data_IF_789542485856
#
_entry.id   IF_789542485856
#
_cell.length_a   1.000
_cell.length_b   1.000
_cell.length_c   1.000
_cell.angle_alpha   90.00
_cell.angle_beta   90.00
_cell.angle_gamma   90.00
#
_symmetry.space_group_name_H-M   'P 1'
#
loop_
_entity.id
_entity.type
_entity.pdbx_description
1 polymer ?
#
# COMPACT_ATOMS: atom_id res chain seq x y z
N UNK A 1 13.55 -25.14 -2.57
CA UNK A 1 11.91 -25.18 -2.37
C UNK A 1 10.76 -24.17 -1.90
N UNK A 2 10.33 -23.74 -2.40
CA UNK A 2 9.27 -22.29 -2.14
C UNK A 2 8.14 -22.94 -1.04
N UNK A 3 7.96 -22.92 0.01
CA UNK A 3 6.63 -23.34 0.75
C UNK A 3 5.58 -21.92 1.21
N UNK A 4 4.40 -21.95 1.09
CA UNK A 4 3.30 -21.19 1.60
C UNK A 4 2.82 -21.57 3.03
N UNK A 5 3.13 -20.86 3.97
CA UNK A 5 2.31 -21.29 5.19
C UNK A 5 0.78 -20.32 5.38
N UNK A 6 -0.28 -20.38 6.25
CA UNK A 6 -1.19 -19.89 6.72
C UNK A 6 -1.19 -18.97 8.57
N UNK A 7 -1.31 -18.40 8.20
CA UNK A 7 -0.50 -17.62 9.53
C UNK A 7 -1.89 -16.74 10.11
N UNK A 8 -2.13 -16.49 10.86
CA UNK A 8 -3.25 -15.48 12.16
C UNK A 8 -4.01 -16.28 12.99
N UNK A 9 -4.93 -16.03 13.27
CA UNK A 9 -5.78 -16.89 14.41
C UNK A 9 -6.42 -17.95 13.53
N UNK A 10 -5.99 -19.37 14.74
CA UNK A 10 -6.78 -20.65 14.48
C UNK A 10 -5.48 -21.15 12.86
N UNK A 11 -4.23 -20.97 13.13
CA UNK A 11 -3.06 -21.79 12.39
C UNK A 11 -2.08 -22.42 13.20
N UNK A 12 -1.38 -22.52 12.16
CA UNK A 12 -0.19 -23.29 13.01
C UNK A 12 0.92 -22.04 13.36
N UNK A 13 0.71 -20.73 12.71
CA UNK A 13 1.34 -19.59 13.04
C UNK A 13 0.06 -18.68 13.71
N UNK A 14 -0.10 -18.00 14.31
CA UNK A 14 -1.13 -17.53 15.56
C UNK A 14 -0.67 -16.20 15.57
N UNK A 15 0.53 -16.01 15.91
CA UNK A 15 0.80 -14.66 16.05
C UNK A 15 1.93 -13.93 15.24
N UNK A 16 1.92 -14.85 14.09
CA UNK A 16 2.32 -14.15 12.57
C UNK A 16 1.21 -13.54 11.52
N UNK A 17 1.54 -12.07 11.64
CA UNK A 17 1.47 -11.20 10.55
C UNK A 17 1.93 -11.16 9.42
N UNK A 18 1.50 -10.63 7.98
CA UNK A 18 2.06 -10.73 6.76
C UNK A 18 3.25 -9.86 6.84
N UNK A 19 3.37 -8.80 7.44
CA UNK A 19 4.83 -8.10 8.02
C UNK A 19 4.98 -8.15 9.33
N UNK A 20 5.76 -7.66 9.96
CA UNK A 20 5.77 -7.03 11.58
C UNK A 20 5.02 -5.67 11.58
N UNK A 21 4.34 -5.89 13.07
CA UNK A 21 3.63 -4.78 12.76
C UNK A 21 4.19 -3.32 13.64
N UNK A 22 4.48 -2.17 12.79
CA UNK A 22 4.83 -0.89 12.77
C UNK A 22 4.19 0.07 14.08
N UNK A 23 4.61 -0.10 14.83
CA UNK A 23 4.24 0.88 16.24
C UNK A 23 4.85 2.00 16.18
N UNK A 24 5.64 2.58 15.88
CA UNK A 24 6.75 3.58 15.98
C UNK A 24 6.00 5.10 15.25
N UNK A 25 5.36 4.66 14.50
CA UNK A 25 4.71 5.82 13.15
C UNK A 25 3.97 7.39 13.86
N UNK A 26 5.11 8.01 14.68
CA UNK A 26 4.51 9.71 15.30
C UNK A 26 5.01 10.57 14.28
N UNK A 27 3.65 10.61 13.83
CA UNK A 27 3.14 11.69 12.92
C UNK A 27 3.02 13.35 13.02
N UNK A 28 4.08 13.86 13.61
CA UNK A 28 3.70 15.18 14.17
C UNK A 28 3.42 16.10 12.73
N UNK A 29 2.71 17.31 13.23
CA UNK A 29 2.60 18.37 12.98
C UNK A 29 2.57 19.66 13.35
N UNK A 30 3.73 20.51 12.98
CA UNK A 30 3.57 21.93 13.20
C UNK A 30 3.57 23.01 12.44
N UNK A 31 2.82 24.09 13.05
CA UNK A 31 2.80 25.35 12.38
C UNK A 31 2.86 26.10 13.03
N UNK A 32 3.31 27.52 12.39
CA UNK A 32 3.28 29.05 12.89
C UNK A 32 2.82 30.23 12.25
N UNK A 33 2.69 31.15 12.35
CA UNK A 33 2.15 32.22 11.79
C UNK A 33 2.24 33.20 12.55
N UNK A 34 2.99 34.23 11.75
CA UNK A 34 3.35 35.08 12.50
C UNK A 34 3.13 37.07 11.58
N UNK A 35 3.57 38.02 12.46
CA UNK A 35 2.89 39.19 11.40
C UNK A 35 3.76 39.95 12.29
N UNK A 36 4.56 40.43 11.71
CA UNK A 36 6.06 41.00 12.12
C UNK A 36 5.26 42.76 12.28
N UNK A 37 5.88 43.29 12.85
CA UNK A 37 5.62 45.00 13.22
C UNK A 37 6.69 45.89 12.36
N UNK A 38 7.94 45.55 12.45
CA UNK A 38 8.71 46.61 11.36
C UNK A 38 8.80 46.26 9.50
N UNK A 39 7.78 45.92 9.38
CA UNK A 39 7.31 46.06 7.74
C UNK A 39 5.90 46.54 7.77
N UNK A 40 5.15 47.26 8.80
CA UNK A 40 4.17 47.95 9.10
C UNK A 40 3.19 46.79 9.63
N UNK A 41 2.53 47.55 11.02
CA UNK A 41 1.70 47.06 11.62
C UNK A 41 0.74 46.09 10.58
N UNK A 42 0.25 44.42 10.72
CA UNK A 42 -0.72 43.77 10.30
C UNK A 42 0.00 43.89 8.37
N UNK A 43 0.93 43.93 8.13
CA UNK A 43 0.67 44.55 6.49
C UNK A 43 1.48 43.12 6.05
N UNK A 44 2.44 42.17 7.07
CA UNK A 44 2.86 40.72 6.40
C UNK A 44 2.65 39.80 7.23
N UNK A 45 1.84 38.68 6.99
CA UNK A 45 1.99 37.56 7.62
C UNK A 45 3.16 36.42 6.59
N UNK A 46 3.86 35.74 7.84
CA UNK A 46 4.30 34.72 7.63
C UNK A 46 3.33 33.82 8.23
N UNK A 47 3.74 32.62 7.12
CA UNK A 47 3.19 31.27 7.59
C UNK A 47 4.19 29.88 7.08
N UNK A 48 4.28 29.21 8.07
CA UNK A 48 5.04 27.74 7.81
C UNK A 48 4.69 26.97 8.18
N UNK A 49 4.63 25.81 8.23
CA UNK A 49 4.71 24.03 8.71
C UNK A 49 5.52 23.40 8.25
N UNK A 50 5.42 22.02 9.21
CA UNK A 50 6.30 20.86 8.55
C UNK A 50 4.98 20.09 9.03
N UNK A 51 4.77 18.85 8.13
CA UNK A 51 4.36 17.74 8.26
C UNK A 51 4.67 16.57 8.33
N UNK A 52 4.94 15.22 9.47
CA UNK A 52 5.19 14.06 8.58
C UNK A 52 3.81 13.24 8.38
N UNK A 53 3.87 12.53 7.01
CA UNK A 53 2.90 11.75 6.89
C UNK A 53 2.93 10.27 6.60
N UNK A 54 2.30 9.21 7.55
CA UNK A 54 2.57 8.00 7.03
C UNK A 54 1.57 7.48 5.88
N UNK A 55 2.05 6.56 5.24
CA UNK A 55 1.26 6.55 4.15
C UNK A 55 1.13 4.36 4.52
N UNK A 56 -0.38 4.26 4.12
CA UNK A 56 -0.40 2.70 4.17
C UNK A 56 0.17 1.89 3.01
N UNK A 57 0.54 0.73 3.81
CA UNK A 57 0.77 -0.21 2.89
C UNK A 57 -0.03 -0.39 1.70
N UNK A 58 1.13 -0.61 1.05
CA UNK A 58 -0.45 -1.04 -0.63
C UNK A 58 -1.01 0.35 -0.83
N UNK A 59 -1.38 0.36 -2.15
CA UNK A 59 -1.79 1.37 -3.14
C UNK A 59 -3.45 1.39 -1.99
N UNK A 60 -3.80 -0.18 -1.55
CA UNK A 60 -5.35 0.47 -0.42
C UNK A 60 -5.07 -0.85 0.48
N UNK A 61 -5.86 -0.79 1.49
CA UNK A 61 -5.71 -1.55 2.32
C UNK A 61 -6.49 -3.02 1.84
N UNK A 62 -7.39 -2.75 0.38
CA UNK A 62 -8.56 -3.71 0.13
C UNK A 62 -7.53 -4.23 -0.98
N UNK A 63 -6.20 -4.32 -1.35
CA UNK A 63 -5.88 -5.42 -2.15
C UNK A 63 -4.67 -5.88 -1.33
N UNK A 64 -4.59 -6.01 -0.10
CA UNK A 64 -4.06 -7.17 0.77
C UNK A 64 -4.98 -8.32 0.86
N UNK A 65 -5.88 -8.01 1.00
CA UNK A 65 -6.55 -8.88 1.50
C UNK A 65 -6.67 -10.13 0.05
N UNK A 66 -6.99 -9.80 -1.40
CA UNK A 66 -6.98 -10.08 -2.36
C UNK A 66 -5.46 -10.91 -2.86
N UNK A 67 -4.33 -10.48 -2.47
CA UNK A 67 -3.28 -10.71 -2.67
C UNK A 67 -2.37 -11.73 -1.42
N UNK A 68 -2.98 -11.55 -0.71
CA UNK A 68 -3.04 -12.90 0.59
C UNK A 68 -3.68 -13.93 0.51
N UNK A 69 -4.65 -13.80 -0.29
CA UNK A 69 -5.99 -14.78 -0.29
C UNK A 69 -5.81 -15.25 -2.04
N UNK A 70 -5.33 -14.80 -2.65
CA UNK A 70 -4.58 -15.48 -3.79
C UNK A 70 -3.38 -16.04 -3.97
N UNK A 71 -3.37 -16.97 -3.11
CA UNK A 71 -2.10 -17.52 -2.94
C UNK A 71 -2.34 -19.52 -3.54
N UNK A 72 -1.37 -19.96 -4.51
CA UNK A 72 -1.65 -21.39 -4.90
C UNK A 72 -1.82 -22.35 -3.48
N UNK A 73 -3.43 -22.98 -3.91
CA UNK A 73 -4.08 -24.03 -3.02
C UNK A 73 -4.89 -23.09 -2.48
N UNK A 74 -5.45 -22.06 -2.22
CA UNK A 74 -6.35 -21.54 -1.60
C UNK A 74 -7.60 -20.71 -2.67
N UNK A 75 -7.31 -20.67 -4.02
CA UNK A 75 -7.83 -19.56 -4.72
C UNK A 75 -7.58 -21.21 -6.29
N UNK A 76 -8.72 -21.77 -6.68
CA UNK A 76 -8.63 -22.25 -7.63
C UNK A 76 -9.28 -22.08 -8.81
N UNK A 77 -9.12 -21.55 -10.03
CA UNK A 77 -9.86 -21.18 -11.46
C UNK A 77 -9.22 -22.33 -12.32
N UNK A 78 -10.60 -23.48 -11.88
CA UNK A 78 -9.81 -24.49 -13.24
C UNK A 78 -10.13 -24.19 -14.81
N UNK A 79 -9.03 -23.97 -15.18
CA UNK A 79 -8.58 -24.05 -16.60
C UNK A 79 -8.02 -24.44 -17.63
N UNK A 80 -8.91 -24.55 -18.27
CA UNK A 80 -8.28 -25.47 -19.56
C UNK A 80 -7.78 -24.80 -20.75
N UNK A 81 -6.55 -25.51 -20.11
CA UNK A 81 -5.79 -24.63 -21.30
C UNK A 81 -5.61 -25.12 -23.01
N UNK A 82 -6.41 -26.25 -22.75
CA UNK A 82 -6.63 -26.93 -24.41
C UNK A 82 -4.93 -27.97 -24.66
N UNK A 83 -5.28 -28.60 -25.60
CA UNK A 83 -3.78 -28.90 -26.06
C UNK A 83 -3.34 -28.83 -27.44
N UNK A 84 -3.80 -27.86 -28.32
CA UNK A 84 -3.33 -27.36 -29.45
C UNK A 84 -4.33 -27.75 -30.49
N UNK A 85 -5.71 -28.35 -29.79
CA UNK A 85 -6.53 -28.99 -31.14
C UNK A 85 -7.92 -27.79 -31.24
N UNK A 86 -8.35 -27.74 -32.44
CA UNK A 86 -10.20 -26.84 -32.04
C UNK A 86 -11.22 -27.81 -30.81
N UNK A 87 -11.49 -26.72 -30.60
CA UNK A 87 -12.50 -26.90 -29.26
C UNK A 87 -13.91 -26.35 -29.59
N UNK A 88 -15.23 -26.33 -28.87
CA UNK A 88 -16.38 -26.21 -28.77
C UNK A 88 -17.09 -26.93 -27.92
N UNK A 89 -18.03 -26.27 -27.39
CA UNK A 89 -18.58 -26.74 -25.63
C UNK A 89 -19.17 -28.28 -25.99
N UNK A 90 -18.90 -28.47 -27.41
CA UNK A 90 -19.41 -30.52 -27.58
C UNK A 90 -18.02 -31.16 -26.88
N UNK A 91 -16.86 -30.39 -26.95
CA UNK A 91 -15.91 -31.58 -26.57
C UNK A 91 -14.98 -31.03 -25.43
N UNK A 92 -15.83 -30.27 -24.54
CA UNK A 92 -15.44 -29.97 -23.45
C UNK A 92 -16.31 -30.52 -22.15
N UNK A 93 -15.53 -31.34 -21.10
CA UNK A 93 -16.28 -31.73 -19.56
C UNK A 93 -16.45 -30.29 -18.97
N UNK A 94 -17.69 -30.01 -18.61
CA UNK A 94 -18.45 -29.63 -17.78
C UNK A 94 -18.83 -29.78 -16.21
N UNK A 95 -18.63 -29.71 -15.02
CA UNK A 95 -17.91 -28.73 -14.69
C UNK A 95 -16.50 -28.90 -14.50
N UNK A 96 -15.38 -28.57 -15.24
CA UNK A 96 -14.07 -28.70 -15.18
C UNK A 96 -13.60 -29.39 -14.05
N UNK A 97 -12.45 -30.30 -13.68
CA UNK A 97 -12.43 -31.03 -12.28
C UNK A 97 -11.25 -30.08 -11.42
N UNK A 98 -11.86 -30.15 -10.28
CA UNK A 98 -11.29 -29.34 -9.34
C UNK A 98 -10.39 -30.53 -8.85
N UNK A 99 -9.14 -30.35 -8.88
CA UNK A 99 -7.85 -30.76 -8.14
C UNK A 99 -7.34 -30.41 -7.25
N UNK A 100 -7.70 -29.14 -6.49
CA UNK A 100 -7.17 -28.89 -4.91
C UNK A 100 -7.80 -29.29 -3.84
N UNK A 101 -7.51 -30.03 -2.63
CA UNK A 101 -7.93 -29.46 -1.53
C UNK A 101 -6.78 -28.72 -1.14
N UNK A 102 -7.16 -27.35 0.11
CA UNK A 102 -6.14 -26.62 0.02
C UNK A 102 -5.37 -27.29 1.68
N UNK A 103 -4.07 -27.60 1.56
CA UNK A 103 -3.40 -27.83 2.61
C UNK A 103 -2.49 -27.36 2.73
N UNK A 104 -1.79 -26.81 4.03
CA UNK A 104 -0.97 -25.86 4.68
C UNK A 104 -0.10 -27.30 5.30
N UNK A 105 0.93 -26.96 4.69
CA UNK A 105 1.78 -26.04 4.31
C UNK A 105 1.73 -26.86 2.69
N UNK A 106 1.77 -25.44 1.48
CA UNK A 106 1.93 -26.00 0.09
C UNK A 106 3.37 -25.82 -0.08
N UNK A 107 3.93 -27.24 -1.11
CA UNK A 107 5.48 -26.98 -1.29
C UNK A 107 5.07 -27.37 -3.00
N UNK A 108 5.41 -26.06 -3.72
CA UNK A 108 5.44 -25.56 -5.28
C UNK A 108 7.27 -25.74 -5.43
N UNK A 109 7.18 -26.42 -6.93
CA UNK A 109 8.42 -26.34 -7.06
C UNK A 109 8.93 -25.28 -8.11
N UNK A 110 10.14 -24.71 -8.17
CA UNK A 110 10.53 -23.36 -8.34
C UNK A 110 10.07 -23.28 -9.77
N UNK A 111 10.00 -24.41 -10.81
CA UNK A 111 9.63 -24.31 -12.34
C UNK A 111 8.40 -24.24 -12.16
N UNK A 112 7.67 -24.26 -11.73
CA UNK A 112 6.13 -23.90 -11.39
C UNK A 112 5.66 -22.75 -12.42
N UNK A 113 5.38 -22.31 -13.72
CA UNK A 113 4.59 -20.56 -13.74
C UNK A 113 3.30 -21.23 -13.96
N UNK A 114 2.20 -21.96 -14.01
CA UNK A 114 1.17 -21.85 -13.72
C UNK A 114 0.24 -21.18 -12.68
N UNK A 115 1.51 -20.79 -11.50
CA UNK A 115 0.30 -19.79 -10.74
C UNK A 115 1.20 -18.45 -10.13
N UNK A 116 0.35 -17.83 -9.68
CA UNK A 116 0.84 -16.37 -9.60
C UNK A 116 0.99 -16.45 -8.01
N UNK A 117 2.44 -16.17 -7.46
CA UNK A 117 2.76 -15.93 -6.29
C UNK A 117 2.77 -14.69 -5.55
N UNK A 118 2.02 -13.96 -4.78
CA UNK A 118 2.29 -12.57 -4.44
C UNK A 118 3.18 -13.21 -2.81
N UNK A 119 4.34 -12.10 -2.94
CA UNK A 119 5.12 -12.17 -1.98
C UNK A 119 5.34 -10.76 -0.77
N UNK A 120 5.46 -10.80 0.23
CA UNK A 120 5.45 -9.51 0.97
C UNK A 120 7.07 -9.33 1.85
N UNK A 121 7.46 -8.17 1.70
CA UNK A 121 8.72 -8.50 2.33
C UNK A 121 8.61 -8.53 3.36
N UNK A 122 9.73 -9.31 4.47
CA UNK A 122 9.46 -9.48 6.27
C UNK A 122 9.71 -8.40 6.81
N UNK A 123 10.77 -7.47 5.94
CA UNK A 123 11.40 -6.24 6.94
C UNK A 123 10.38 -4.78 6.33
N UNK A 124 8.90 -5.18 5.90
CA UNK A 124 8.69 -4.16 5.54
C UNK A 124 8.46 -3.13 7.08
N UNK A 125 8.71 -1.73 6.54
CA UNK A 125 8.42 -0.34 7.29
C UNK A 125 7.36 0.58 7.03
N UNK A 126 6.76 0.92 7.50
CA UNK A 126 5.58 2.27 7.19
C UNK A 126 6.59 3.65 6.32
N UNK A 127 6.42 3.51 5.24
CA UNK A 127 6.91 4.18 4.41
C UNK A 127 6.19 6.38 4.68
N UNK A 128 7.13 7.20 4.71
CA UNK A 128 6.58 8.48 5.44
C UNK A 128 6.90 9.33 4.50
N UNK A 129 6.30 10.47 4.13
CA UNK A 129 6.36 11.69 3.43
C UNK A 129 6.27 12.92 4.66
N UNK A 130 7.73 13.57 4.63
CA UNK A 130 7.74 15.11 4.97
C UNK A 130 7.79 16.49 4.47
N UNK A 131 5.97 17.14 4.67
CA UNK A 131 5.88 18.39 3.88
C UNK A 131 6.72 19.42 4.73
N UNK A 132 7.29 20.06 3.86
CA UNK A 132 7.54 21.37 4.24
C UNK A 132 6.51 22.32 3.89
N UNK A 133 6.01 23.57 4.45
CA UNK A 133 5.73 24.46 4.01
C UNK A 133 6.14 25.73 4.49
N UNK A 134 6.03 27.40 3.46
CA UNK A 134 6.24 27.86 4.22
C UNK A 134 6.02 29.56 2.85
N UNK A 135 4.86 29.84 3.30
CA UNK A 135 4.11 31.30 3.14
C UNK A 135 4.51 32.59 3.43
N UNK A 136 4.47 33.73 2.33
CA UNK A 136 4.61 35.12 2.87
C UNK A 136 3.36 36.19 2.13
N UNK A 137 2.87 36.43 2.60
CA UNK A 137 2.07 37.28 2.04
C UNK A 137 2.19 39.00 2.69
N UNK A 138 1.98 39.63 1.40
CA UNK A 138 2.15 41.51 1.91
C UNK A 138 1.32 42.15 1.09
N UNK A 139 0.76 43.41 1.95
CA UNK A 139 0.01 44.16 1.33
C UNK A 139 1.01 45.08 0.67
N UNK A 140 1.15 45.48 -0.22
CA UNK A 140 1.83 46.64 -0.86
C UNK A 140 1.02 47.91 -0.69
N UNK A 141 -0.49 47.92 -0.80
CA UNK A 141 -0.82 49.26 -1.35
C UNK A 141 -2.06 48.77 -0.48
N UNK A 142 -3.27 49.48 -0.27
CA UNK A 142 -4.48 49.96 0.10
C UNK A 142 -5.22 48.81 -0.74
N UNK A 143 -4.90 48.27 -2.27
CA UNK A 143 -5.33 47.75 -2.77
C UNK A 143 -4.72 46.22 -3.70
N UNK A 144 -3.31 46.03 -3.18
CA UNK A 144 -2.44 45.25 -3.75
C UNK A 144 -1.97 44.63 -2.66
N UNK A 145 -2.11 43.23 -3.27
CA UNK A 145 -1.27 42.27 -2.38
C UNK A 145 -0.53 40.81 -2.88
N UNK A 146 0.86 40.44 -2.50
CA UNK A 146 1.54 40.46 -2.88
C UNK A 146 2.05 38.68 -2.03
N UNK A 147 1.85 37.10 -2.97
CA UNK A 147 1.34 36.12 -2.13
C UNK A 147 2.60 35.14 -2.32
N UNK A 148 3.28 34.98 -1.46
CA UNK A 148 4.64 33.80 -1.94
C UNK A 148 4.51 33.02 -1.31
N UNK A 149 4.74 31.27 -1.87
CA UNK A 149 4.40 30.16 -1.19
C UNK A 149 5.18 28.90 -1.90
N UNK A 150 5.97 28.69 -0.59
CA UNK A 150 6.97 27.47 -1.29
C UNK A 150 6.59 26.02 -0.29
N UNK A 151 6.53 25.09 -1.14
CA UNK A 151 6.19 23.27 -0.81
C UNK A 151 6.88 22.79 -0.93
N UNK A 152 7.92 22.27 -0.07
CA UNK A 152 8.43 20.75 -0.06
C UNK A 152 8.10 19.31 0.20
N UNK A 153 8.38 18.17 -0.39
CA UNK A 153 8.01 16.97 0.22
C UNK A 153 9.32 15.71 0.26
#
# INVERSE_FOLDING_TARGET
MTQIVLIGRDTQYPDQGIWPSDKNNFATAMGFAWSPTWFGKDKTTLRGGYQISYQLPGNTLSWIGSDAGNTPGLVYQPIDRGTGEYRDYSNMSIPLPVTLTPVSPTVFPLTDRSQVLSVFAPDYATPYVQTFTLGITRALTSNLTLDFRYLGD
#
